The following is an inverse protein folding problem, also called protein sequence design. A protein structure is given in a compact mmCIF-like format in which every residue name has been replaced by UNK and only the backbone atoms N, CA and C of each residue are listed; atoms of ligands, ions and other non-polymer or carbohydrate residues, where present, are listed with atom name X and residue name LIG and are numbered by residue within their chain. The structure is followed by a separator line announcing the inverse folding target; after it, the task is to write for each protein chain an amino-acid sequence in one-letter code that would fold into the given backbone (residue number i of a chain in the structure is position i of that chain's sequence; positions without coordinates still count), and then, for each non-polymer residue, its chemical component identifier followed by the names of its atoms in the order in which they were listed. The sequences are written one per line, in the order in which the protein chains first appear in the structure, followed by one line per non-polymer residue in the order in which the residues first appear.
data_IF_358179615360
#
_entry.id   IF_358179615360
#
_cell.length_a   1.000
_cell.length_b   1.000
_cell.length_c   1.000
_cell.angle_alpha   90.00
_cell.angle_beta   90.00
_cell.angle_gamma   90.00
#
_symmetry.space_group_name_H-M   'P 1'
#
loop_
_entity.id
_entity.type
_entity.pdbx_description
1 polymer ?
#
# COMPACT_ATOMS: atom_id res chain seq x y z
N UNK A 1 8.17 4.43 6.29
CA UNK A 1 8.24 3.39 5.88
C UNK A 1 8.55 2.57 7.53
N UNK A 2 9.30 2.91 8.33
CA UNK A 2 9.83 2.25 9.23
C UNK A 2 9.44 2.10 10.89
N UNK A 3 8.33 3.27 10.84
CA UNK A 3 7.58 3.04 11.84
C UNK A 3 5.98 2.76 11.60
N UNK A 4 5.92 2.55 10.32
CA UNK A 4 4.58 2.01 9.79
C UNK A 4 4.18 0.48 10.58
N UNK A 5 5.13 -0.71 9.87
CA UNK A 5 5.34 -1.82 10.09
C UNK A 5 5.26 -2.51 11.88
N UNK A 6 6.00 -1.98 12.45
CA UNK A 6 5.95 -2.06 13.56
C UNK A 6 4.50 -1.55 14.43
N UNK A 7 4.21 -0.68 14.38
CA UNK A 7 2.95 0.24 14.95
C UNK A 7 1.77 -0.66 14.45
N UNK A 8 1.39 -0.96 13.18
CA UNK A 8 0.39 -1.86 12.40
C UNK A 8 0.33 -3.20 13.39
N UNK A 9 1.60 -3.98 13.45
CA UNK A 9 1.65 -4.84 14.21
C UNK A 9 1.52 -4.91 15.54
N UNK A 10 1.26 -3.86 16.28
CA UNK A 10 0.84 -3.80 18.25
C UNK A 10 -0.36 -3.18 17.66
N UNK A 11 -1.05 -1.92 17.12
CA UNK A 11 -1.69 -1.67 17.12
C UNK A 11 -3.27 -1.74 17.10
N UNK A 12 -3.39 -2.86 16.06
CA UNK A 12 -3.97 -3.80 15.46
C UNK A 12 -4.53 -4.98 17.19
N UNK A 13 -3.83 -5.53 17.94
CA UNK A 13 -3.78 -5.99 19.13
C UNK A 13 -4.44 -5.46 20.05
N UNK A 14 -3.90 -3.98 20.21
CA UNK A 14 -4.00 -3.08 21.18
C UNK A 14 -5.44 -2.68 21.61
N UNK A 15 -6.14 -2.73 20.09
CA UNK A 15 -7.37 -1.99 19.98
C UNK A 15 -8.24 -2.80 20.09
N UNK A 16 -8.00 -4.11 19.68
CA UNK A 16 -9.09 -5.62 20.10
C UNK A 16 -9.20 -5.25 21.53
N UNK A 17 -8.54 -5.07 22.75
CA UNK A 17 -8.12 -4.87 24.18
C UNK A 17 -9.32 -3.58 24.52
N UNK A 18 -8.59 -2.45 23.98
CA UNK A 18 -8.63 -1.65 24.95
C UNK A 18 -10.43 -0.31 24.04
N UNK A 19 -10.69 -1.20 22.72
CA UNK A 19 -11.23 -0.17 22.06
C UNK A 19 -10.81 0.15 20.86
N UNK A 20 -11.38 0.06 19.52
CA UNK A 20 -11.11 0.66 18.29
C UNK A 20 -10.76 2.58 18.41
N UNK A 21 -12.22 2.95 19.08
CA UNK A 21 -11.85 4.40 19.42
C UNK A 21 -11.02 4.68 19.98
N UNK A 22 -10.57 4.17 21.18
CA UNK A 22 -9.02 4.59 21.85
C UNK A 22 -8.08 4.78 21.48
N UNK A 23 -7.49 4.04 20.03
CA UNK A 23 -6.92 3.40 19.38
C UNK A 23 -6.41 4.75 18.12
N UNK A 24 -7.57 4.89 17.85
CA UNK A 24 -8.18 5.72 16.72
C UNK A 24 -7.91 7.20 16.90
N UNK A 25 -8.38 7.72 17.57
CA UNK A 25 -8.68 9.02 18.42
C UNK A 25 -6.89 9.63 18.50
N UNK A 26 -6.05 8.74 19.35
CA UNK A 26 -4.49 9.17 19.43
C UNK A 26 -3.63 9.44 17.99
N UNK A 27 -4.05 8.25 17.39
CA UNK A 27 -3.73 8.01 15.88
C UNK A 27 -4.11 9.29 14.88
N UNK A 28 -5.17 9.89 15.39
CA UNK A 28 -5.74 11.15 14.25
C UNK A 28 -5.31 12.41 14.69
N UNK A 29 -4.61 12.46 16.92
CA UNK A 29 -4.01 13.43 16.75
C UNK A 29 -2.98 13.58 16.51
N UNK A 30 -1.98 12.07 16.76
CA UNK A 30 -0.38 12.16 16.45
C UNK A 30 -0.76 12.85 14.70
N UNK A 31 -1.48 12.40 13.97
CA UNK A 31 -1.34 12.33 12.43
C UNK A 31 -1.71 14.09 12.20
N UNK A 32 -2.49 14.50 13.18
CA UNK A 32 -2.83 15.95 12.63
C UNK A 32 -1.31 17.08 13.23
N UNK A 33 -0.90 16.32 14.33
CA UNK A 33 -0.17 17.22 14.72
C UNK A 33 1.45 16.88 13.86
N UNK A 34 2.19 15.77 13.09
CA UNK A 34 2.45 15.78 12.21
C UNK A 34 2.14 16.60 10.91
N UNK A 35 0.98 16.47 10.50
CA UNK A 35 0.80 17.98 9.20
C UNK A 35 1.15 19.00 9.96
N UNK A 36 0.82 19.26 10.80
CA UNK A 36 0.92 20.87 11.40
C UNK A 36 3.14 21.13 11.29
N UNK A 37 3.46 20.05 12.14
CA UNK A 37 5.01 19.73 12.04
C UNK A 37 5.58 20.35 10.47
N UNK A 38 4.69 18.97 9.30
CA UNK A 38 5.38 19.40 8.30
C UNK A 38 4.93 20.41 7.65
N UNK A 39 3.84 21.41 7.93
CA UNK A 39 3.45 22.51 7.08
C UNK A 39 3.95 23.66 7.83
N UNK A 40 4.76 23.69 9.27
CA UNK A 40 5.50 24.67 9.54
C UNK A 40 7.34 24.22 9.97
N UNK A 41 7.70 23.05 8.78
CA UNK A 41 9.20 22.65 8.70
C UNK A 41 9.94 23.89 8.03
N UNK A 42 11.05 24.41 9.08
CA UNK A 42 12.18 25.28 8.43
C UNK A 42 13.23 24.37 8.09
N UNK A 43 13.18 23.48 8.25
CA UNK A 43 14.43 22.32 8.06
C UNK A 43 14.45 20.86 7.86
N UNK A 44 15.32 20.47 7.72
CA UNK A 44 15.21 18.57 7.34
C UNK A 44 14.96 18.17 8.60
N UNK A 45 15.57 18.49 9.66
CA UNK A 45 15.10 18.10 11.05
C UNK A 45 13.64 17.54 11.00
N UNK A 46 12.87 19.14 11.60
CA UNK A 46 11.08 18.86 11.19
C UNK A 46 10.57 18.07 10.43
N UNK A 47 11.25 18.00 9.44
CA UNK A 47 10.96 17.01 8.23
C UNK A 47 11.03 15.50 8.34
N UNK A 48 11.80 15.04 9.20
CA UNK A 48 12.10 13.60 9.54
C UNK A 48 11.33 13.60 10.88
N UNK A 49 10.84 14.40 11.78
CA UNK A 49 9.75 14.26 13.17
C UNK A 49 8.36 13.84 12.69
N UNK A 50 7.84 15.03 11.43
CA UNK A 50 7.02 14.94 11.33
C UNK A 50 6.38 13.78 10.41
N UNK A 51 7.63 12.99 9.38
CA UNK A 51 7.43 11.77 8.79
C UNK A 51 7.67 10.34 9.77
N UNK A 52 8.52 10.27 10.62
CA UNK A 52 8.30 9.46 11.83
C UNK A 52 6.79 9.41 12.49
N UNK A 53 5.98 10.74 13.23
CA UNK A 53 4.68 10.95 13.91
C UNK A 53 3.86 10.41 12.37
N UNK A 54 4.11 10.50 11.49
CA UNK A 54 3.09 10.14 10.51
C UNK A 54 2.99 8.66 10.25
N UNK A 55 4.42 8.17 10.11
CA UNK A 55 4.89 6.66 10.21
C UNK A 55 3.63 5.48 11.44
N UNK A 56 4.27 6.25 12.50
CA UNK A 56 3.24 5.78 13.79
C UNK A 56 1.79 5.81 13.34
N UNK A 57 1.18 7.03 13.46
CA UNK A 57 -0.25 7.24 12.81
C UNK A 57 -1.24 6.72 11.54
N UNK A 58 -0.36 6.66 10.66
CA UNK A 58 -0.90 5.68 10.09
C UNK A 58 -0.67 4.09 10.24
N UNK A 59 0.36 3.73 10.80
CA UNK A 59 0.24 2.27 11.26
C UNK A 59 -0.40 1.80 12.21
N UNK A 60 -1.02 2.81 13.51
CA UNK A 60 -1.95 2.67 14.02
C UNK A 60 -3.19 2.75 13.30
N UNK A 61 -3.63 3.17 12.41
CA UNK A 61 -4.83 3.79 11.57
C UNK A 61 -5.19 2.84 10.65
N UNK A 62 -4.07 1.98 10.18
CA UNK A 62 -4.34 1.25 8.68
C UNK A 62 -5.43 -0.01 8.94
N UNK A 63 -4.68 -0.59 9.88
CA UNK A 63 -5.78 -2.06 10.24
C UNK A 63 -6.89 -1.51 11.20
N UNK A 64 -6.97 -0.61 12.42
CA UNK A 64 -8.03 0.05 13.49
C UNK A 64 -9.12 0.35 12.21
N UNK A 65 -8.61 0.87 11.77
CA UNK A 65 -9.88 2.19 11.15
C UNK A 65 -10.42 1.16 9.81
N UNK A 66 -10.56 0.38 9.56
CA UNK A 66 -10.84 -1.01 8.59
C UNK A 66 -11.69 -1.38 9.13
N UNK A 67 -11.34 -2.55 10.66
CA UNK A 67 -12.06 -2.84 11.25
C UNK A 67 -12.84 -2.14 12.57
N UNK A 68 -12.68 -0.74 12.86
CA UNK A 68 -13.72 0.19 13.12
C UNK A 68 -15.21 0.08 12.15
N UNK A 69 -14.92 0.02 11.16
CA UNK A 69 -15.81 0.71 9.96
C UNK A 69 -16.72 -0.99 9.68
N UNK A 70 -16.00 -1.95 10.14
CA UNK A 70 -16.76 -3.46 10.02
C UNK A 70 -17.32 -4.03 11.12
N UNK A 71 -16.35 -3.48 12.06
CA UNK A 71 -17.43 -4.26 13.77
C UNK A 71 -18.66 -3.26 13.53
N UNK A 72 -18.17 -1.53 13.37
CA UNK A 72 -19.81 -0.81 13.54
C UNK A 72 -20.83 -1.63 12.88
N UNK A 73 -20.67 -2.00 11.28
CA UNK A 73 -21.63 -2.75 10.03
C UNK A 73 -22.71 -3.51 10.79
N UNK A 74 -24.02 -3.63 10.53
CA UNK A 74 -25.02 -4.77 10.77
C UNK A 74 -24.09 -6.38 10.37
N UNK A 75 -24.92 -7.19 10.94
CA UNK A 75 -24.20 -8.67 10.78
C UNK A 75 -24.35 -8.96 8.97
N UNK A 76 -25.03 -8.34 7.91
CA UNK A 76 -25.69 -8.72 6.90
C UNK A 76 -24.96 -7.48 5.89
N UNK A 77 -24.72 -6.53 6.57
CA UNK A 77 -24.06 -5.46 6.02
C UNK A 77 -21.99 -5.26 5.97
N UNK A 78 -21.72 -6.20 6.58
CA UNK A 78 -20.29 -6.39 6.99
C UNK A 78 -19.33 -6.39 5.81
N UNK A 79 -19.64 -6.86 4.87
CA UNK A 79 -19.43 -7.53 3.03
C UNK A 79 -18.96 -6.18 2.60
N UNK A 80 -20.16 -5.73 2.44
CA UNK A 80 -20.42 -4.17 1.99
C UNK A 80 -19.22 -2.79 2.81
N UNK A 81 -19.69 -3.33 3.89
CA UNK A 81 -18.63 -2.32 4.87
C UNK A 81 -17.09 -2.45 4.59
N UNK A 82 -16.35 -3.90 4.65
CA UNK A 82 -15.10 -4.35 4.18
C UNK A 82 -15.26 -3.29 2.88
N UNK A 83 -15.76 -3.44 1.68
CA UNK A 83 -15.78 -3.08 0.51
C UNK A 83 -15.24 -1.63 0.71
N UNK A 84 -16.14 -0.58 1.41
CA UNK A 84 -16.59 0.62 1.51
C UNK A 84 -14.71 0.83 2.35
N UNK A 85 -14.31 0.61 2.93
CA UNK A 85 -13.20 0.47 3.73
C UNK A 85 -12.02 0.44 3.20
N UNK A 86 -12.06 -0.98 2.21
CA UNK A 86 -11.06 -0.79 1.62
C UNK A 86 -10.54 0.22 0.18
N UNK A 87 -12.02 0.44 -0.58
CA UNK A 87 -12.08 1.37 -1.72
C UNK A 87 -11.95 3.04 -1.22
N UNK A 88 -12.84 3.05 0.45
CA UNK A 88 -12.28 4.32 0.95
C UNK A 88 -10.36 4.83 1.15
N UNK A 89 -9.93 3.28 1.67
CA UNK A 89 -8.89 3.76 1.91
C UNK A 89 -7.34 3.70 0.24
N UNK A 90 -7.84 3.40 -0.79
CA UNK A 90 -7.16 3.74 -2.12
C UNK A 90 -8.04 4.80 -2.33
N UNK A 91 -9.06 5.02 -2.29
CA UNK A 91 -9.25 6.22 -3.16
C UNK A 91 -8.98 7.77 -2.64
N UNK A 92 -8.95 7.36 -0.52
CA UNK A 92 -7.79 8.53 0.39
C UNK A 92 -6.62 8.97 -0.33
N UNK A 93 -5.76 7.48 -0.35
CA UNK A 93 -4.42 7.00 -0.55
C UNK A 93 -4.09 7.80 -2.07
N UNK A 94 -5.23 7.56 -2.79
CA UNK A 94 -4.77 8.19 -4.02
C UNK A 94 -5.04 9.50 -4.43
N UNK A 95 -6.17 10.10 -4.11
CA UNK A 95 -6.73 11.63 -3.89
C UNK A 95 -5.27 12.68 -2.78
N UNK A 96 -4.29 12.05 -1.80
CA UNK A 96 -3.62 12.51 -1.50
C UNK A 96 -2.28 12.62 -2.43
N UNK A 97 -1.79 12.35 -2.95
CA UNK A 97 -0.81 13.16 -4.25
C UNK A 97 -1.37 13.75 -5.10
N UNK A 98 -2.65 13.74 -5.82
CA UNK A 98 -3.66 14.56 -6.68
C UNK A 98 -3.70 15.70 -6.59
N UNK A 99 -4.45 15.94 -5.18
CA UNK A 99 -5.00 17.28 -4.03
C UNK A 99 -3.48 18.08 -3.95
N UNK A 100 -2.72 16.96 -3.64
CA UNK A 100 -1.51 18.06 -2.74
C UNK A 100 -0.88 18.70 -4.12
N UNK A 101 -0.64 17.64 -5.47
CA UNK A 101 -0.15 18.74 -6.83
C UNK A 101 -0.89 19.47 -7.65
N UNK A 102 -2.45 19.76 -7.36
CA UNK A 102 -2.73 20.88 -7.37
C UNK A 102 -3.16 21.85 -6.89
N UNK A 103 -2.77 21.69 -5.41
CA UNK A 103 -2.37 22.71 -4.34
C UNK A 103 -1.36 23.37 -4.31
N UNK A 104 -0.35 22.21 -4.73
CA UNK A 104 1.24 22.79 -5.12
C UNK A 104 1.17 23.96 -6.01
N UNK A 105 0.65 23.65 -7.59
CA UNK A 105 0.58 24.23 -8.17
C UNK A 105 -0.45 25.85 -8.35
N UNK A 106 -1.36 25.68 -7.34
CA UNK A 106 -2.00 26.92 -7.97
C UNK A 106 -2.63 28.00 -6.36
N UNK A 107 -1.94 27.07 -5.27
CA UNK A 107 -2.51 27.82 -4.45
C UNK A 107 -1.16 28.74 -3.89
N UNK A 108 -1.96 29.81 -3.02
CA UNK A 108 -0.53 30.83 -2.53
C UNK A 108 0.45 30.41 -1.96
N UNK A 109 0.49 29.52 -0.93
CA UNK A 109 1.59 29.13 -0.35
C UNK A 109 1.87 27.05 -0.09
N UNK A 110 2.09 27.07 -1.80
CA UNK A 110 2.37 25.52 -1.98
C UNK A 110 3.12 24.50 -1.09
N UNK A 111 3.72 24.79 -0.14
CA UNK A 111 4.54 24.20 0.98
C UNK A 111 3.51 23.90 2.21
N UNK A 112 3.15 25.02 2.75
CA UNK A 112 2.21 24.85 3.69
C UNK A 112 0.53 24.33 3.97
N UNK A 113 0.11 24.81 2.39
CA UNK A 113 -1.22 24.96 2.20
C UNK A 113 -1.70 23.15 2.04
N UNK A 114 -1.04 22.02 1.78
CA UNK A 114 -1.40 21.15 1.53
C UNK A 114 -1.27 20.01 2.82
N UNK A 115 -0.95 21.04 3.75
CA UNK A 115 -0.67 20.38 5.10
C UNK A 115 -1.50 20.79 6.15
N UNK A 116 -1.88 21.96 5.76
CA UNK A 116 -2.65 22.92 6.73
C UNK A 116 -4.58 22.16 6.13
N UNK A 117 -4.17 22.19 5.07
CA UNK A 117 -5.48 21.53 4.87
C UNK A 117 -5.84 19.56 5.40
N UNK A 118 -4.83 19.10 5.43
CA UNK A 118 -4.73 18.12 5.47
C UNK A 118 -5.25 18.05 7.28
N UNK A 119 -4.80 18.80 8.15
CA UNK A 119 -4.94 19.09 9.95
C UNK A 119 -6.20 19.44 9.50
N UNK A 120 -6.77 20.02 8.96
CA UNK A 120 -8.14 20.42 8.77
C UNK A 120 -9.03 19.47 8.55
N UNK A 121 -8.75 18.33 7.72
CA UNK A 121 -9.37 16.92 7.51
C UNK A 121 -9.29 16.08 8.75
N UNK A 122 -8.06 16.07 8.88
CA UNK A 122 -7.97 15.34 9.97
C UNK A 122 -9.24 15.76 11.46
N UNK A 123 -9.28 16.65 11.77
CA UNK A 123 -9.79 17.46 12.61
C UNK A 123 -11.43 17.02 12.39
N UNK A 124 -11.75 16.88 11.13
CA UNK A 124 -13.31 16.88 11.01
C UNK A 124 -13.10 14.77 10.73
N UNK A 125 -12.09 14.38 10.35
CA UNK A 125 -12.27 12.86 10.72
C UNK A 125 -12.11 12.55 12.28
N UNK A 126 -11.67 13.36 13.15
CA UNK A 126 -11.92 13.25 14.49
C UNK A 126 -13.21 13.25 15.01
N UNK A 127 -13.89 14.50 14.64
CA UNK A 127 -15.23 14.73 15.28
C UNK A 127 -16.26 13.87 14.58
N UNK A 128 -16.46 13.14 13.31
CA UNK A 128 -16.57 11.95 12.75
C UNK A 128 -16.72 10.73 13.79
N UNK A 129 -15.34 10.31 13.81
CA UNK A 129 -15.38 9.22 14.89
C UNK A 129 -15.60 9.91 16.82
N UNK A 130 -15.81 10.81 16.75
CA UNK A 130 -16.41 11.36 18.09
C UNK A 130 -17.72 10.77 18.52
N UNK A 131 -18.81 11.21 17.26
CA UNK A 131 -19.79 10.67 17.20
C UNK A 131 -20.46 9.69 17.16
N UNK A 132 -19.43 8.91 16.36
CA UNK A 132 -19.58 7.53 15.96
C UNK A 132 -19.55 6.94 17.48
N UNK A 133 -20.48 5.40 17.59
CA UNK A 133 -20.61 4.33 18.70
C UNK A 133 -19.14 3.39 18.77
N UNK A 134 -19.01 3.25 19.66
CA UNK A 134 -17.61 2.43 20.07
C UNK A 134 -18.49 0.90 19.58
N UNK A 135 -17.29 0.47 18.31
CA UNK A 135 -17.61 -0.34 16.90
C UNK A 135 -17.79 -1.83 17.91
N UNK A 136 -16.74 -2.27 18.94
CA UNK A 136 -16.42 -3.48 19.85
C UNK A 136 -17.36 -3.59 21.25
N UNK A 137 -17.91 -4.48 20.65
CA UNK A 137 -18.71 -4.93 21.91
C UNK A 137 -18.32 -5.93 23.26
N UNK A 138 -17.47 -6.91 22.60
CA UNK A 138 -16.79 -7.62 23.57
C UNK A 138 -14.80 -7.60 23.84
N UNK A 139 -14.45 -7.14 24.69
CA UNK A 139 -12.79 -6.85 24.51
C UNK A 139 -11.92 -8.36 24.97
N UNK A 140 -11.33 -8.56 24.12
CA UNK A 140 -10.18 -9.63 24.05
C UNK A 140 -9.08 -9.37 24.87
N UNK A 141 -8.66 -10.13 25.88
CA UNK A 141 -7.72 -9.65 26.51
C UNK A 141 -6.25 -9.61 26.06
N UNK A 142 -5.48 -8.68 26.39
CA UNK A 142 -4.63 -8.17 25.81
C UNK A 142 -3.20 -9.42 25.76
N UNK A 143 -2.76 -9.83 24.83
CA UNK A 143 -1.59 -10.65 24.91
C UNK A 143 -0.71 -10.57 23.47
N UNK A 144 0.37 -10.20 23.82
CA UNK A 144 1.46 -9.95 22.84
C UNK A 144 1.60 -10.46 22.29
N UNK A 145 1.25 -11.40 21.12
CA UNK A 145 1.42 -11.86 20.51
C UNK A 145 1.76 -11.14 18.86
N UNK A 146 3.18 -10.61 18.74
CA UNK A 146 3.46 -10.41 17.50
C UNK A 146 3.78 -11.90 16.50
N UNK A 147 2.64 -11.88 15.38
CA UNK A 147 2.37 -13.07 14.74
C UNK A 147 2.40 -12.98 13.35
N UNK A 148 3.87 -12.65 13.21
CA UNK A 148 5.01 -12.95 11.95
C UNK A 148 5.30 -14.54 11.58
N UNK A 149 4.93 -15.16 10.53
CA UNK A 149 5.43 -16.31 10.27
C UNK A 149 4.85 -16.80 8.90
N UNK A 150 5.52 -18.06 8.43
CA UNK A 150 5.18 -18.47 7.54
C UNK A 150 5.45 -20.40 7.73
N UNK A 151 3.48 -20.73 7.26
CA UNK A 151 4.43 -22.13 7.77
C UNK A 151 4.84 -22.95 7.09
N UNK A 152 5.55 -23.98 7.60
CA UNK A 152 6.91 -24.48 7.18
C UNK A 152 6.57 -25.15 5.56
N UNK A 153 5.28 -26.01 5.57
CA UNK A 153 4.52 -26.14 4.02
C UNK A 153 4.24 -25.30 3.07
N UNK A 154 4.65 -24.04 3.58
CA UNK A 154 4.10 -22.87 2.81
C UNK A 154 5.70 -21.62 1.99
N UNK A 155 6.43 -22.18 2.86
CA UNK A 155 7.56 -21.67 2.65
C UNK A 155 8.53 -21.01 1.29
N UNK A 156 8.26 -22.23 0.57
CA UNK A 156 8.86 -22.25 -0.78
C UNK A 156 7.97 -21.85 -1.27
N UNK A 157 6.63 -21.77 -1.59
CA UNK A 157 5.72 -20.75 -2.36
C UNK A 157 5.61 -19.24 -1.92
N UNK A 158 5.58 -19.16 -0.86
CA UNK A 158 5.82 -18.11 -0.40
C UNK A 158 7.11 -17.09 -0.81
N UNK A 159 8.28 -18.04 -0.50
CA UNK A 159 9.30 -17.00 -0.33
C UNK A 159 9.95 -16.79 -2.23
N UNK A 160 9.38 -17.79 -2.53
CA UNK A 160 9.90 -17.69 -4.47
C UNK A 160 8.51 -16.88 -5.53
N UNK A 161 7.33 -17.26 -5.13
CA UNK A 161 6.44 -16.15 -5.48
C UNK A 161 5.43 -15.15 -4.87
N UNK A 162 4.79 -15.21 -3.64
CA UNK A 162 4.15 -14.31 -3.60
C UNK A 162 5.03 -12.90 -2.77
N UNK A 163 6.10 -13.50 -1.70
CA UNK A 163 7.15 -12.55 -1.28
C UNK A 163 7.88 -11.57 -2.38
N UNK A 164 8.20 -12.14 -3.20
CA UNK A 164 8.59 -11.26 -4.55
C UNK A 164 8.11 -10.39 -5.13
N UNK A 165 6.73 -10.91 -5.57
CA UNK A 165 5.65 -10.49 -5.96
C UNK A 165 5.29 -9.30 -5.24
N UNK A 166 4.89 -9.21 -4.14
CA UNK A 166 4.60 -8.37 -3.25
C UNK A 166 5.25 -7.55 -2.76
N UNK A 167 7.16 -7.48 -2.90
CA UNK A 167 8.14 -6.69 -2.58
C UNK A 167 7.46 -6.16 -4.23
N UNK A 168 7.62 -6.30 -5.44
CA UNK A 168 7.52 -6.07 -6.78
C UNK A 168 6.10 -4.83 -6.62
N UNK A 169 5.63 -5.50 -6.55
CA UNK A 169 4.56 -4.04 -6.44
C UNK A 169 4.66 -2.60 -5.79
N UNK A 170 5.34 -2.85 -4.55
CA UNK A 170 5.58 -1.85 -3.76
C UNK A 170 6.87 -1.12 -4.06
N UNK A 171 8.10 -1.34 -5.03
CA UNK A 171 9.33 -0.99 -5.49
C UNK A 171 8.44 -0.23 -6.78
N UNK A 172 7.69 -0.85 -7.45
CA UNK A 172 7.54 -0.01 -8.52
C UNK A 172 6.13 0.90 -7.96
N UNK A 173 5.27 0.84 -7.10
CA UNK A 173 4.43 1.95 -6.38
C UNK A 173 5.35 3.22 -5.74
N UNK A 174 6.42 2.60 -5.51
CA UNK A 174 7.41 3.48 -4.41
C UNK A 174 8.10 4.46 -5.52
N UNK A 175 8.74 4.04 -6.47
CA UNK A 175 9.72 4.76 -7.64
C UNK A 175 8.77 5.73 -8.26
N UNK A 176 6.99 5.52 -8.26
CA UNK A 176 6.26 6.43 -9.58
C UNK A 176 6.49 7.52 -8.26
N UNK A 177 5.92 7.49 -7.34
CA UNK A 177 5.50 8.03 -5.90
C UNK A 177 6.80 9.38 -5.68
N UNK A 178 8.57 8.68 -5.77
CA UNK A 178 9.44 9.71 -5.34
C UNK A 178 9.95 9.65 -6.61
N UNK A 179 10.60 8.81 -7.22
CA UNK A 179 12.31 9.26 -8.20
C UNK A 179 11.24 9.72 -9.51
N UNK A 180 9.81 8.74 -9.88
CA UNK A 180 9.31 9.90 -11.02
C UNK A 180 8.92 11.15 -11.00
N UNK A 181 8.52 12.06 -9.84
CA UNK A 181 8.33 13.39 -10.01
C UNK A 181 9.41 13.83 -10.10
N UNK A 182 10.39 13.52 -9.79
CA UNK A 182 11.84 14.31 -10.26
C UNK A 182 12.06 13.92 -11.32
N UNK A 183 12.22 12.92 -12.13
CA UNK A 183 12.24 12.83 -13.81
C UNK A 183 11.02 13.60 -14.62
N UNK A 184 10.26 13.97 -13.77
CA UNK A 184 9.10 14.39 -14.99
C UNK A 184 9.58 15.99 -14.55
N UNK A 185 10.11 16.48 -13.61
CA UNK A 185 10.43 17.92 -13.52
C UNK A 185 12.07 18.18 -14.31
N UNK A 186 12.83 17.64 -14.13
CA UNK A 186 14.26 17.54 -14.13
C UNK A 186 14.46 16.78 -15.63
N UNK A 187 13.74 15.75 -16.09
CA UNK A 187 14.29 15.53 -17.94
C UNK A 187 13.01 15.61 -18.70
N UNK A 188 12.30 15.62 -18.44
CA UNK A 188 10.46 15.92 -19.29
C UNK A 188 10.18 17.25 -19.05
N UNK A 189 11.08 18.81 -18.90
CA UNK A 189 10.48 19.83 -18.35
C UNK A 189 8.99 20.27 -17.89
N UNK A 190 8.62 19.17 -17.02
CA UNK A 190 7.36 19.12 -16.48
C UNK A 190 7.15 20.69 -15.58
N UNK A 191 6.76 22.08 -16.39
CA UNK A 191 6.58 22.85 -14.65
C UNK A 191 5.27 22.40 -14.19
N UNK A 192 4.11 22.02 -14.44
CA UNK A 192 2.72 21.79 -14.47
C UNK A 192 3.05 20.91 -13.14
N UNK A 193 3.64 21.32 -11.52
CA UNK A 193 3.14 20.20 -10.51
C UNK A 193 1.59 18.99 -10.64
N UNK A 194 0.63 19.99 -10.81
CA UNK A 194 -0.38 19.07 -10.68
C UNK A 194 -0.30 17.94 -11.68
N UNK A 195 0.06 17.78 -12.93
CA UNK A 195 0.61 16.43 -13.59
C UNK A 195 1.66 16.41 -12.82
N UNK A 196 2.34 16.18 -12.03
CA UNK A 196 3.16 15.39 -11.30
C UNK A 196 2.71 14.39 -10.12
N UNK A 197 1.41 15.42 -9.81
CA UNK A 197 0.23 14.68 -8.50
C UNK A 197 -0.28 13.62 -9.13
N UNK A 198 -0.93 14.20 -10.35
CA UNK A 198 -1.53 13.08 -11.15
C UNK A 198 -1.55 11.68 -11.31
N UNK A 199 0.10 11.68 -12.37
CA UNK A 199 1.20 10.18 -11.78
C UNK A 199 1.11 9.79 -10.44
N UNK A 200 1.15 10.61 -9.37
CA UNK A 200 0.88 9.98 -7.84
C UNK A 200 -1.17 9.02 -7.94
N UNK A 201 -1.49 10.36 -8.03
CA UNK A 201 -2.97 9.83 -7.95
C UNK A 201 -3.07 8.36 -8.83
N UNK A 202 -2.78 8.66 -10.25
CA UNK A 202 -3.59 7.81 -11.32
C UNK A 202 -2.89 6.35 -10.77
N UNK A 203 -1.52 5.78 -10.26
CA UNK A 203 -0.95 4.65 -9.73
C UNK A 203 -1.49 4.21 -8.53
N UNK A 204 -2.28 5.18 -8.09
CA UNK A 204 -3.07 4.75 -6.22
C UNK A 204 -3.98 4.55 -6.83
N UNK A 205 -4.88 5.20 -7.25
CA UNK A 205 -6.34 5.69 -7.82
C UNK A 205 -6.68 4.14 -8.74
N UNK A 206 -5.75 3.61 -9.56
CA UNK A 206 -5.99 2.62 -10.67
C UNK A 206 -5.68 1.47 -9.55
N UNK A 207 -5.11 1.26 -8.98
CA UNK A 207 -4.94 -0.06 -8.01
C UNK A 207 -6.15 -0.38 -6.93
N UNK A 208 -6.91 0.86 -6.74
CA UNK A 208 -8.35 0.57 -5.97
C UNK A 208 -9.29 0.20 -6.76
N UNK A 209 -9.21 0.35 -8.36
CA UNK A 209 -10.15 -0.41 -8.75
C UNK A 209 -10.02 -1.89 -9.73
N UNK A 210 -8.65 -2.07 -9.74
CA UNK A 210 -8.61 -3.47 -9.97
C UNK A 210 -9.41 -4.28 -9.13
N UNK A 211 -9.53 -4.63 -7.86
CA UNK A 211 -10.25 -5.90 -7.40
C UNK A 211 -11.59 -6.19 -7.88
N UNK A 212 -11.99 -4.84 -8.00
CA UNK A 212 -13.38 -4.80 -9.31
C UNK A 212 -13.53 -5.93 -10.14
N UNK A 213 -12.04 -5.62 -10.87
CA UNK A 213 -11.97 -7.09 -12.04
C UNK A 213 -11.58 -8.39 -11.61
N UNK A 214 -10.41 -7.99 -10.64
CA UNK A 214 -9.71 -9.49 -10.17
C UNK A 214 -10.55 -10.50 -9.59
N UNK A 215 -11.71 -10.15 -9.02
CA UNK A 215 -12.78 -11.57 -8.52
C UNK A 215 -13.10 -12.38 -9.62
N UNK A 216 -12.67 -12.51 -11.24
CA UNK A 216 -12.78 -12.90 -12.43
C UNK A 216 -11.96 -14.18 -12.71
N UNK A 217 -10.38 -14.02 -12.34
CA UNK A 217 -9.36 -14.35 -12.34
C UNK A 217 -9.22 -15.27 -11.44
N UNK A 218 -8.53 -16.59 -11.87
CA UNK A 218 -7.76 -17.29 -10.88
C UNK A 218 -6.61 -16.32 -9.82
N UNK A 219 -6.63 -16.55 -8.82
CA UNK A 219 -5.74 -15.46 -8.25
C UNK A 219 -3.91 -15.90 -8.43
N UNK A 220 -3.92 -16.87 -8.65
CA UNK A 220 -2.12 -17.38 -9.24
C UNK A 220 -1.74 -16.93 -10.43
N UNK A 221 -3.05 -17.09 -11.62
CA UNK A 221 -2.78 -16.09 -13.06
C UNK A 221 -3.19 -14.50 -12.60
N UNK A 222 -3.93 -13.89 -11.84
CA UNK A 222 -3.66 -13.03 -11.29
C UNK A 222 -2.54 -12.04 -11.04
N UNK A 223 -1.90 -13.33 -9.85
CA UNK A 223 -0.61 -12.30 -9.70
C UNK A 223 0.73 -12.41 -10.63
N UNK A 224 0.49 -13.69 -11.64
CA UNK A 224 1.37 -14.00 -12.93
C UNK A 224 0.97 -12.84 -13.73
N UNK A 225 -0.01 -12.46 -14.32
CA UNK A 225 0.20 -11.33 -15.31
C UNK A 225 0.00 -10.00 -14.86
N UNK A 226 -0.07 -9.52 -12.79
CA UNK A 226 0.12 -8.56 -12.83
C UNK A 226 1.06 -8.04 -12.65
N UNK A 227 2.62 -8.79 -12.31
CA UNK A 227 3.98 -9.03 -12.50
C UNK A 227 4.55 -8.74 -13.48
N UNK A 228 3.95 -9.24 -15.10
CA UNK A 228 4.30 -9.13 -16.21
C UNK A 228 4.25 -7.74 -16.77
N UNK A 229 2.85 -7.66 -16.66
CA UNK A 229 2.28 -6.28 -17.26
C UNK A 229 2.47 -5.60 -16.39
N UNK A 230 3.11 -5.01 -14.92
CA UNK A 230 3.38 -4.08 -14.34
C UNK A 230 4.84 -4.11 -14.46
N UNK A 231 5.96 -5.18 -14.68
CA UNK A 231 7.36 -4.81 -14.92
C UNK A 231 7.02 -4.29 -16.46
N UNK A 232 6.41 -4.48 -17.14
CA UNK A 232 6.40 -4.50 -18.51
C UNK A 232 6.20 -2.93 -18.70
N UNK A 233 5.04 -2.18 -17.70
CA UNK A 233 5.08 -1.06 -17.61
C UNK A 233 5.78 0.15 -17.58
N UNK A 234 6.64 -0.61 -16.99
CA UNK A 234 7.90 0.66 -16.05
C UNK A 234 8.55 1.04 -17.52
N UNK A 235 9.05 0.10 -18.49
CA UNK A 235 9.44 0.62 -19.96
C UNK A 235 9.02 1.66 -20.63
N UNK A 236 7.83 1.63 -20.52
CA UNK A 236 7.48 3.07 -20.74
C UNK A 236 7.69 4.24 -20.01
N UNK A 237 7.85 4.30 -18.54
CA UNK A 237 9.10 5.37 -17.70
C UNK A 237 9.86 5.36 -18.51
N UNK A 238 10.98 4.93 -19.31
CA UNK A 238 12.12 5.18 -19.71
C UNK A 238 12.14 5.30 -21.40
N UNK A 239 11.10 4.89 -21.98
CA UNK A 239 10.27 5.55 -23.07
C UNK A 239 9.93 6.86 -23.27
N UNK A 240 9.46 7.43 -22.01
CA UNK A 240 8.84 8.32 -21.96
C UNK A 240 10.24 10.03 -22.48
N UNK A 241 11.71 9.61 -21.90
CA UNK A 241 12.42 10.47 -22.44
C UNK A 241 12.68 10.39 -23.82
N UNK A 242 12.98 9.68 -24.48
CA UNK A 242 13.19 9.02 -25.35
C UNK A 242 11.85 10.04 -26.60
N UNK A 243 10.68 10.25 -26.53
CA UNK A 243 9.99 10.51 -26.68
C UNK A 243 9.84 11.96 -26.70
N UNK A 244 10.03 12.24 -25.66
CA UNK A 244 9.75 13.79 -24.76
C UNK A 244 8.19 13.96 -24.94
N UNK A 245 7.52 13.02 -23.84
CA UNK A 245 6.33 13.09 -23.73
C UNK A 245 5.46 12.32 -22.39
N UNK A 246 4.95 13.06 -21.53
CA UNK A 246 4.43 12.92 -20.32
C UNK A 246 3.48 12.15 -20.08
N UNK A 247 2.98 11.52 -21.31
CA UNK A 247 1.54 10.81 -21.48
C UNK A 247 2.36 9.72 -21.28
N UNK A 248 3.36 9.03 -21.40
CA UNK A 248 3.78 7.64 -21.32
C UNK A 248 4.16 7.25 -20.33
N UNK A 249 4.32 8.47 -19.12
CA UNK A 249 4.57 8.40 -17.56
C UNK A 249 3.19 8.19 -16.74
N UNK A 250 2.17 8.88 -17.50
CA UNK A 250 0.92 8.86 -16.93
C UNK A 250 0.09 7.38 -17.34
N UNK A 251 0.52 7.03 -18.66
CA UNK A 251 -0.22 6.04 -18.90
C UNK A 251 0.71 4.71 -17.83
N UNK A 252 1.83 4.60 -17.84
CA UNK A 252 2.54 3.53 -16.96
C UNK A 252 2.48 3.50 -15.87
N UNK A 253 2.20 5.11 -14.82
CA UNK A 253 1.44 5.31 -13.60
C UNK A 253 0.51 4.37 -13.36
N UNK A 254 -0.68 4.54 -14.64
CA UNK A 254 -2.18 3.96 -14.40
C UNK A 254 -2.22 2.34 -14.52
N UNK A 255 -1.57 2.12 -15.44
CA UNK A 255 -1.26 0.60 -16.21
C UNK A 255 -0.16 -0.39 -14.56
N UNK A 256 1.08 0.85 -13.87
CA UNK A 256 1.47 -0.05 -12.78
C UNK A 256 -0.10 -0.27 -11.38
N UNK A 257 -0.13 0.91 -11.66
CA UNK A 257 -1.43 0.72 -10.67
C UNK A 257 -2.28 -0.41 -10.68
N UNK A 258 -3.40 -0.47 -11.86
CA UNK A 258 -4.20 -1.54 -12.21
C UNK A 258 -3.52 -2.96 -11.92
N UNK A 259 -2.35 -3.24 -12.39
CA UNK A 259 -1.65 -4.61 -12.52
C UNK A 259 -0.84 -4.39 -10.57
N UNK A 260 -0.78 -3.86 -9.71
CA UNK A 260 -0.71 -3.75 -8.12
C UNK A 260 -1.73 -4.07 -7.37
N UNK A 261 -2.93 -3.57 -8.33
CA UNK A 261 -4.69 -4.26 -7.32
C UNK A 261 -4.65 -5.32 -7.69
N UNK A 262 -4.50 -5.82 -8.82
CA UNK A 262 -4.83 -7.24 -9.25
C UNK A 262 -3.35 -8.55 -8.43
N UNK A 263 -2.02 -7.91 -8.82
CA UNK A 263 -1.16 -8.64 -7.72
C UNK A 263 -1.40 -8.79 -6.32
N UNK A 264 -2.18 -7.85 -5.56
CA UNK A 264 -2.32 -7.11 -3.79
C UNK A 264 -3.52 -8.42 -3.48
N UNK A 265 -4.54 -8.18 -4.49
CA UNK A 265 -6.04 -9.06 -4.16
C UNK A 265 -5.68 -10.56 -4.66
N UNK A 266 -5.02 -10.93 -5.88
CA UNK A 266 -4.75 -12.06 -5.95
C UNK A 266 -3.33 -12.75 -5.10
N UNK A 267 -2.57 -11.83 -4.10
CA UNK A 267 -1.48 -12.24 -3.44
C UNK A 267 -2.55 -12.86 -1.75
N UNK A 268 -3.17 -12.03 -1.07
CA UNK A 268 -4.29 -12.15 -0.67
C UNK A 268 -5.33 -13.07 -0.54
N UNK A 269 -6.00 -13.39 -1.45
CA UNK A 269 -6.77 -14.25 -1.21
C UNK A 269 -5.77 -15.89 -1.76
N UNK A 270 -4.72 -16.10 -2.53
CA UNK A 270 -3.63 -17.19 -1.89
C UNK A 270 -3.42 -17.29 -0.92
N UNK A 271 -3.48 -16.29 -0.18
CA UNK A 271 -2.54 -16.23 2.05
C UNK A 271 -4.21 -17.13 2.44
N UNK A 272 -5.10 -16.05 1.84
CA UNK A 272 -6.10 -16.88 2.68
C UNK A 272 -6.69 -18.53 2.39
N UNK A 273 -6.65 -18.92 1.62
CA UNK A 273 -6.97 -19.86 1.02
C UNK A 273 -5.79 -21.24 1.56
N UNK A 274 -4.63 -20.69 1.91
CA UNK A 274 -3.24 -21.62 1.79
C UNK A 274 -3.34 -22.29 3.25
N UNK A 275 -3.67 -21.49 3.80
CA UNK A 275 -3.42 -22.18 5.26
C UNK A 275 -4.83 -21.77 6.26
N UNK A 276 -4.78 -22.71 7.66
CA UNK A 276 -6.33 -22.40 8.89
C UNK A 276 -6.16 -21.20 8.69
N UNK A 277 -7.55 -21.06 9.26
CA UNK A 277 -8.14 -19.43 9.31
C UNK A 277 -7.02 -19.37 10.43
N UNK A 278 -6.44 -20.07 11.46
CA UNK A 278 -5.49 -19.53 12.50
C UNK A 278 -4.48 -18.77 12.30
N UNK A 279 -3.62 -19.15 10.88
CA UNK A 279 -2.68 -19.01 10.46
C UNK A 279 -2.43 -17.84 9.53
N UNK A 280 -4.05 -17.73 9.04
CA UNK A 280 -4.13 -16.35 7.79
C UNK A 280 -3.30 -14.73 8.12
N UNK A 281 -3.55 -14.55 9.87
CA UNK A 281 -2.86 -13.75 9.94
C UNK A 281 -1.57 -13.24 10.36
N UNK A 282 -1.07 -14.61 10.22
CA UNK A 282 0.52 -14.71 10.33
C UNK A 282 1.09 -14.57 8.96
N UNK A 283 0.46 -15.27 7.89
CA UNK A 283 0.80 -15.11 6.48
C UNK A 283 0.47 -13.94 5.68
N UNK A 284 -0.43 -13.32 5.99
CA UNK A 284 -0.48 -11.91 5.57
C UNK A 284 0.47 -11.02 6.12
N UNK A 285 0.47 -11.03 7.38
CA UNK A 285 1.71 -10.57 8.11
C UNK A 285 2.97 -10.15 7.54
N UNK A 286 3.08 -11.41 7.20
CA UNK A 286 4.63 -11.96 6.46
C UNK A 286 4.40 -10.91 4.68
N UNK A 287 3.61 -11.35 4.30
CA UNK A 287 3.13 -10.69 2.59
C UNK A 287 3.61 -8.98 3.40
N UNK A 288 2.47 -8.80 4.01
CA UNK A 288 2.97 -6.81 3.98
C UNK A 288 4.04 -6.44 4.11
N UNK A 289 4.90 -7.53 5.39
CA UNK A 289 6.16 -7.18 5.64
C UNK A 289 7.31 -6.93 4.30
N UNK A 290 6.93 -8.32 3.48
CA UNK A 290 7.64 -8.05 1.86
C UNK A 290 7.38 -7.18 1.65
N UNK A 291 5.68 -6.51 1.50
CA UNK A 291 5.49 -5.47 0.18
C UNK A 291 5.80 -4.20 0.85
N UNK A 292 5.98 -3.58 2.24
CA UNK A 292 6.36 -2.80 2.55
C UNK A 292 8.63 -2.28 2.36
N UNK A 293 8.97 -4.01 2.45
CA UNK A 293 10.37 -3.92 2.00
C UNK A 293 10.68 -3.56 0.92
N UNK A 294 9.85 -3.64 -0.51
CA UNK A 294 10.13 -3.30 -1.71
C UNK A 294 9.76 -1.50 -1.82
N UNK A 295 9.67 -0.91 -0.70
CA UNK A 295 9.71 0.83 -1.09
C UNK A 295 10.96 0.97 -0.70
N UNK A 296 11.96 -0.10 0.26
CA UNK A 296 13.10 0.42 0.25
C UNK A 296 14.46 0.94 -0.54
N UNK A 297 14.70 0.19 -1.38
CA UNK A 297 15.43 -0.08 -3.18
C UNK A 297 14.88 1.74 -3.72
N UNK A 298 13.86 1.81 -3.04
CA UNK A 298 13.43 3.23 -4.32
C UNK A 298 14.76 4.53 -3.33
N UNK A 299 14.73 4.19 -2.48
CA UNK A 299 15.88 5.48 -1.53
C UNK A 299 17.11 4.97 -2.27
N UNK A 300 17.55 3.75 -2.81
CA UNK A 300 19.32 3.35 -3.40
C UNK A 300 18.88 4.19 -4.98
N UNK A 301 17.85 4.12 -5.69
CA UNK A 301 17.65 4.28 -6.30
C UNK A 301 17.70 6.26 -6.58
N UNK A 302 17.38 6.84 -5.73
CA UNK A 302 17.57 8.11 -5.44
C UNK A 302 18.75 8.79 -5.11
N UNK A 303 19.96 7.77 -4.68
CA UNK A 303 21.36 8.04 -4.73
C UNK A 303 21.89 8.06 -5.86
N UNK A 304 21.21 6.56 -6.25
CA UNK A 304 21.94 6.47 -8.01
C UNK A 304 21.75 7.20 -9.03
N UNK A 305 20.46 7.43 -9.16
CA UNK A 305 20.35 8.71 -9.46
C UNK A 305 21.20 10.18 -9.62
N UNK A 306 21.92 10.26 -8.47
CA UNK A 306 22.99 11.71 -8.71
C UNK A 306 24.51 11.14 -9.16
N UNK A 307 24.79 9.58 -9.80
CA UNK A 307 25.98 8.89 -9.85
C UNK A 307 25.93 9.15 -11.66
N UNK A 308 24.48 8.35 -11.76
CA UNK A 308 24.24 8.12 -13.44
C UNK A 308 23.31 8.90 -14.30
N UNK A 309 22.07 9.56 -13.21
CA UNK A 309 21.02 10.28 -13.96
C UNK A 309 19.71 9.66 -13.65
N UNK A 310 18.88 10.35 -13.67
CA UNK A 310 17.47 9.93 -13.20
C UNK A 310 17.28 8.88 -14.72
N UNK A 311 17.10 9.45 -15.91
CA UNK A 311 16.60 8.00 -17.07
C UNK A 311 17.53 6.82 -16.92
N UNK A 312 19.05 7.08 -16.54
CA UNK A 312 20.03 5.22 -15.97
C UNK A 312 19.45 4.68 -14.92
N UNK A 313 19.06 5.70 -13.81
CA UNK A 313 18.55 4.88 -12.31
C UNK A 313 17.12 4.56 -12.94
N UNK A 314 16.03 5.03 -13.92
CA UNK A 314 14.90 4.44 -13.59
C UNK A 314 14.97 2.98 -15.06
N UNK A 315 15.80 2.98 -15.76
CA UNK A 315 16.42 1.77 -16.95
C UNK A 315 17.06 0.87 -15.45
N UNK A 316 17.65 1.01 -14.77
CA UNK A 316 18.31 -0.05 -13.71
C UNK A 316 16.82 -0.19 -12.93
N UNK A 317 15.77 0.52 -12.37
CA UNK A 317 14.49 -0.14 -12.18
C UNK A 317 13.91 -1.20 -12.89
N UNK A 318 13.89 -0.92 -14.02
CA UNK A 318 13.31 -1.51 -15.36
C UNK A 318 13.66 -3.09 -15.54
N UNK A 319 15.03 -2.74 -15.24
CA UNK A 319 15.61 -4.24 -15.30
C UNK A 319 15.29 -5.20 -14.54
N UNK A 320 16.19 -3.91 -13.32
CA UNK A 320 15.52 -5.51 -11.89
C UNK A 320 14.19 -5.32 -11.61
N UNK A 321 12.63 -4.52 -12.18
CA UNK A 321 11.42 -4.83 -11.97
C UNK A 321 11.38 -6.02 -13.21
N UNK A 322 11.69 -6.29 -14.48
CA UNK A 322 11.51 -7.26 -15.32
C UNK A 322 12.32 -8.53 -15.03
N UNK A 323 13.53 -8.51 -14.19
CA UNK A 323 14.34 -9.64 -13.65
C UNK A 323 13.54 -9.89 -12.44
N UNK A 324 12.95 -9.41 -11.61
CA UNK A 324 12.02 -9.98 -10.59
C UNK A 324 10.58 -10.34 -10.94
N UNK A 325 10.24 -9.96 -12.18
CA UNK A 325 9.22 -10.60 -12.87
C UNK A 325 9.24 -11.80 -13.37
N UNK A 326 10.26 -12.18 -13.98
CA UNK A 326 10.58 -13.39 -14.99
C UNK A 326 11.05 -14.37 -13.77
N UNK A 327 11.43 -13.96 -12.37
CA UNK A 327 11.53 -15.06 -11.00
C UNK A 327 10.44 -15.37 -11.02
N UNK A 328 9.53 -14.80 -10.95
CA UNK A 328 8.13 -14.77 -10.36
C UNK A 328 7.59 -15.83 -10.96
N UNK A 329 7.65 -15.74 -12.07
CA UNK A 329 6.70 -16.55 -13.02
C UNK A 329 7.55 -17.57 -13.68
N UNK A 330 8.69 -17.92 -13.68
CA UNK A 330 9.63 -19.15 -14.38
C UNK A 330 9.55 -19.55 -12.78
N UNK A 331 10.59 -19.05 -11.55
CA UNK A 331 10.88 -20.22 -10.23
C UNK A 331 9.42 -20.21 -9.95
N UNK A 332 8.82 -19.35 -9.36
CA UNK A 332 7.92 -18.96 -8.53
C UNK A 332 6.35 -19.70 -9.16
N UNK A 333 6.49 -19.20 -9.92
CA UNK A 333 4.85 -20.01 -10.55
C UNK A 333 5.35 -21.70 -10.95
N UNK A 334 6.70 -22.00 -11.14
CA UNK A 334 6.65 -23.67 -11.29
C UNK A 334 6.33 -24.26 -9.47
N UNK A 335 7.33 -23.57 -8.49
CA UNK A 335 7.38 -23.99 -7.44
C UNK A 335 5.62 -24.02 -6.54
N UNK A 336 5.15 -23.43 -7.14
CA UNK A 336 3.81 -22.88 -6.13
C UNK A 336 3.12 -23.65 -6.54
N UNK A 337 3.19 -24.36 -7.67
CA UNK A 337 2.13 -25.61 -8.37
C UNK A 337 2.05 -26.69 -7.72
N UNK A 338 3.38 -26.91 -6.94
CA UNK A 338 3.76 -28.57 -6.33
C UNK A 338 3.29 -28.03 -4.71
N UNK A 339 2.55 -26.62 -4.41
CA UNK A 339 2.35 -26.49 -2.71
C UNK A 339 0.30 -26.84 -3.16
N UNK A 340 0.04 -27.82 -1.96
CA UNK A 340 -1.21 -28.45 -2.46
C UNK A 340 -1.85 -27.45 -1.93
N UNK A 341 -2.68 -26.79 -2.04
CA UNK A 341 -4.12 -25.93 -1.44
C UNK A 341 -4.76 -26.34 -0.09
N UNK A 342 -4.87 -26.11 1.09
CA UNK A 342 -5.08 -26.75 2.29
C UNK A 342 -6.81 -26.63 2.35
N UNK A 343 -7.15 -28.33 2.35
CA UNK A 343 -8.58 -28.49 2.16
C UNK A 343 -8.74 -28.37 3.47
N UNK A 344 -9.69 -27.86 3.67
CA UNK A 344 -10.71 -27.84 5.06
C UNK A 344 -10.97 -29.62 5.50
N UNK A 345 -10.43 -30.75 5.68
CA UNK A 345 -11.33 -31.76 6.30
C UNK A 345 -11.93 -31.83 7.31
N UNK A 346 -12.81 -30.57 7.60
CA UNK A 346 -13.56 -30.94 8.60
C UNK A 346 -14.95 -32.09 8.63
N UNK A 347 -14.44 -33.64 9.20
CA UNK A 347 -15.18 -33.91 9.13
C UNK A 347 -16.68 -33.41 9.21
N UNK A 348 -17.51 -33.92 8.28
CA UNK A 348 -19.23 -33.38 8.27
C UNK A 348 -19.49 -34.35 9.58
N UNK A 349 -19.79 -33.59 10.79
CA UNK A 349 -20.82 -34.48 12.27
C UNK A 349 -21.42 -34.94 11.01
N UNK A 350 -22.30 -36.18 11.01
CA UNK A 350 -23.57 -36.79 10.38
C UNK A 350 -24.48 -36.12 11.70
N UNK A 351 -25.14 -35.41 11.21
CA UNK A 351 -26.53 -35.08 11.98
C UNK A 351 -27.13 -36.51 12.61
N UNK A 352 -27.07 -36.48 13.72
CA UNK A 352 -27.78 -37.39 14.57
C UNK A 352 -29.30 -37.49 15.01
#
# INVERSE_FOLDING_TARGET
TGAVVPTMLIMGNVSDSIGRKRVLMPAIAILTAASLVLGLAGGVPELFIGRALQGIAIGSFLGVGAAFVVDGARPDGKAVAAGFAGVGFRVGFGLGPGIAGVVAEYAADPLRTPWLGHAALMLVAAGAILVAPESISSRVRWRARISVGVPKGQLAGFATFLAPAAFLLSFMDGTVLSVVPLYMVAELDVDNIALVGLAGFLVLAAGGVAPLFAAWVDPRRAVMVGVVLGAASTVLIVAASAAGTVALVLLAATLIGLTNGVILVGATVICGISVPVEERGKLMSALYMCAYSGTLPTVALGYLSQGIGLTSALAVFTVCAVALAAFVVLVGGRIYRTVTPYVDVTPTVPNA
#
